data_IF_690682331388
#
_entry.id   IF_690682331388
#
_cell.length_a   1.000
_cell.length_b   1.000
_cell.length_c   1.000
_cell.angle_alpha   90.00
_cell.angle_beta   90.00
_cell.angle_gamma   90.00
#
_symmetry.space_group_name_H-M   'P 1'
#
loop_
_entity.id
_entity.type
_entity.pdbx_description
1 polymer ?
#
# COMPACT_ATOMS: atom_id res chain seq x y z
N UNK A 1 -18.38 53.92 -3.40
CA UNK A 1 -18.90 52.43 -4.17
C UNK A 1 -17.61 51.33 -3.15
N UNK A 2 -18.62 50.98 -1.83
CA UNK A 2 -17.74 49.70 -1.48
C UNK A 2 -17.79 48.55 -2.24
N UNK A 3 -16.38 48.45 -2.65
CA UNK A 3 -15.85 46.81 -3.30
C UNK A 3 -15.84 45.87 -2.05
N UNK A 4 -16.68 44.70 -2.45
CA UNK A 4 -16.91 43.51 -2.01
C UNK A 4 -16.01 43.11 -2.13
N UNK A 5 -15.09 42.70 -0.83
CA UNK A 5 -13.62 41.13 -1.77
C UNK A 5 -14.07 40.11 -1.21
N UNK A 6 -14.64 39.45 -2.19
CA UNK A 6 -15.44 37.69 -1.64
C UNK A 6 -13.99 37.19 -1.76
N UNK A 7 -13.57 36.57 -0.59
CA UNK A 7 -12.64 35.71 -0.07
C UNK A 7 -12.94 34.72 -1.03
N UNK A 8 -12.14 33.85 -1.97
CA UNK A 8 -11.99 32.82 -2.48
C UNK A 8 -11.32 32.15 -1.57
N UNK A 9 -12.06 31.04 -0.70
CA UNK A 9 -11.66 29.93 0.26
C UNK A 9 -10.99 28.97 -0.40
N UNK A 10 -9.75 28.81 -0.88
CA UNK A 10 -9.18 27.52 -1.14
C UNK A 10 -9.47 25.95 -0.65
N UNK A 11 -10.64 25.70 -0.86
CA UNK A 11 -10.26 24.35 -0.47
C UNK A 11 -9.51 23.48 -1.32
N UNK A 12 -8.48 22.85 -0.24
CA UNK A 12 -7.30 22.79 -0.46
C UNK A 12 -8.24 21.27 -1.05
N UNK A 13 -7.87 20.04 -2.17
CA UNK A 13 -8.16 19.11 -2.75
C UNK A 13 -7.98 18.09 -1.54
N UNK A 14 -8.59 17.98 -0.88
CA UNK A 14 -8.51 16.23 -0.01
C UNK A 14 -7.88 15.77 -0.82
N UNK A 15 -6.76 15.35 -0.84
CA UNK A 15 -6.24 14.21 -1.52
C UNK A 15 -6.84 13.01 -1.66
N UNK A 16 -7.41 12.95 -2.53
CA UNK A 16 -7.89 11.67 -2.61
C UNK A 16 -7.16 10.38 -2.11
N UNK A 17 -7.24 9.95 -0.99
CA UNK A 17 -6.11 8.55 -0.92
C UNK A 17 -5.94 7.80 -2.11
N UNK A 18 -4.83 7.87 -2.71
CA UNK A 18 -4.69 6.98 -3.91
C UNK A 18 -4.71 5.49 -3.66
N UNK A 19 -5.81 5.53 -3.98
CA UNK A 19 -6.37 3.74 -4.06
C UNK A 19 -5.83 2.75 -5.32
N UNK A 20 -5.50 2.19 -4.78
CA UNK A 20 -4.99 0.91 -5.91
C UNK A 20 -6.62 0.32 -6.13
N UNK A 21 -7.44 0.78 -7.20
CA UNK A 21 -8.82 0.50 -7.74
C UNK A 21 -8.44 -1.10 -7.41
N UNK A 22 -9.93 -1.26 -7.58
CA UNK A 22 -10.30 -2.61 -7.45
C UNK A 22 -9.40 -3.58 -6.30
N UNK A 23 -8.71 -2.98 -5.27
CA UNK A 23 -8.17 -3.63 -4.25
C UNK A 23 -9.25 -3.24 -3.20
N UNK A 24 -9.39 -4.95 -2.88
CA UNK A 24 -10.79 -5.35 -1.93
C UNK A 24 -10.19 -5.13 -0.63
N UNK A 25 -9.01 -4.71 -0.51
CA UNK A 25 -8.30 -4.45 1.44
C UNK A 25 -9.08 -3.27 1.72
N UNK A 26 -9.69 -2.22 0.78
CA UNK A 26 -10.17 -1.27 1.23
C UNK A 26 -11.80 -1.18 0.84
N UNK A 27 -12.40 -1.04 1.84
CA UNK A 27 -14.19 -0.85 1.50
C UNK A 27 -14.18 0.55 1.91
N UNK A 28 -14.73 1.63 1.39
CA UNK A 28 -15.85 2.65 1.21
C UNK A 28 -16.94 2.52 1.41
N UNK A 29 -17.34 2.76 3.01
CA UNK A 29 -18.76 2.55 3.05
C UNK A 29 -19.54 3.76 2.28
N UNK A 30 -20.81 3.69 2.48
CA UNK A 30 -21.66 4.83 1.72
C UNK A 30 -21.83 6.15 3.06
N UNK A 31 -21.47 5.85 3.68
CA UNK A 31 -21.27 7.02 4.57
C UNK A 31 -19.68 7.67 4.72
N UNK A 32 -19.18 7.41 3.90
CA UNK A 32 -17.89 7.67 3.68
C UNK A 32 -16.40 7.20 4.85
N UNK A 33 -17.10 6.37 5.75
CA UNK A 33 -16.03 5.64 6.54
C UNK A 33 -15.09 5.10 5.26
N UNK A 34 -14.04 4.44 6.26
CA UNK A 34 -13.31 4.02 5.30
C UNK A 34 -12.54 2.70 6.27
N UNK A 35 -13.09 1.44 5.83
CA UNK A 35 -12.29 -0.13 6.33
C UNK A 35 -11.47 -0.35 5.29
N UNK A 36 -10.19 -0.86 6.53
CA UNK A 36 -8.78 -1.48 5.38
C UNK A 36 -8.47 -2.46 6.40
N UNK A 37 -8.38 -3.35 5.51
CA UNK A 37 -7.71 -4.77 5.34
C UNK A 37 -6.03 -4.81 5.21
N UNK A 38 -5.21 -5.26 6.10
CA UNK A 38 -3.79 -5.53 6.04
C UNK A 38 -3.53 -7.21 6.05
N UNK A 39 -2.51 -7.66 5.37
CA UNK A 39 -2.79 -8.97 4.92
C UNK A 39 -2.04 -9.88 6.58
N UNK A 40 -2.78 -10.43 6.90
CA UNK A 40 -2.33 -11.18 8.44
C UNK A 40 -1.04 -11.46 8.35
N UNK A 41 -0.25 -11.74 9.67
CA UNK A 41 1.22 -12.43 9.68
C UNK A 41 0.77 -13.41 10.06
N UNK A 42 1.68 -14.72 9.09
CA UNK A 42 1.61 -15.83 9.09
C UNK A 42 1.73 -16.26 10.40
N UNK A 43 1.18 -17.44 10.98
CA UNK A 43 1.17 -18.11 12.24
C UNK A 43 2.77 -18.83 12.53
N UNK A 44 3.30 -19.34 11.16
CA UNK A 44 4.85 -19.82 11.70
C UNK A 44 5.55 -19.79 10.68
N UNK A 45 6.61 -19.68 10.43
CA UNK A 45 7.37 -19.03 9.44
C UNK A 45 8.31 -18.01 9.59
N UNK A 46 9.47 -17.55 8.57
CA UNK A 46 10.07 -16.74 8.91
C UNK A 46 9.63 -15.39 9.21
N UNK A 47 8.70 -14.85 8.36
CA UNK A 47 8.16 -13.68 9.07
C UNK A 47 7.79 -13.17 10.00
N UNK A 48 7.02 -14.60 11.05
CA UNK A 48 6.78 -14.89 12.43
C UNK A 48 8.05 -14.44 13.16
N UNK A 49 8.53 -15.07 12.65
CA UNK A 49 10.51 -15.25 13.38
C UNK A 49 11.01 -14.13 13.65
N UNK A 50 11.08 -13.75 12.23
CA UNK A 50 12.33 -12.30 12.41
C UNK A 50 12.08 -10.97 13.08
N UNK A 51 12.76 -10.50 13.32
CA UNK A 51 12.35 -8.94 13.27
C UNK A 51 12.27 -7.86 11.87
N UNK A 52 11.60 -7.47 11.55
CA UNK A 52 11.26 -6.60 10.38
C UNK A 52 12.38 -5.65 10.74
N UNK A 53 12.57 -5.03 9.64
CA UNK A 53 13.52 -4.01 9.34
C UNK A 53 12.89 -3.09 9.04
N UNK A 54 13.15 -1.53 10.08
CA UNK A 54 12.87 -0.36 10.22
C UNK A 54 12.52 0.22 9.00
N UNK A 55 11.41 0.70 8.75
CA UNK A 55 11.45 1.69 6.90
C UNK A 55 12.70 2.69 7.51
N UNK A 56 12.63 3.35 8.25
CA UNK A 56 14.05 4.08 8.47
C UNK A 56 15.28 3.98 8.56
N UNK A 57 15.02 2.48 8.87
CA UNK A 57 16.76 2.10 9.09
C UNK A 57 17.62 1.53 8.17
N UNK A 58 17.32 1.78 7.02
CA UNK A 58 18.12 1.47 5.68
C UNK A 58 18.49 -0.01 5.64
N UNK A 59 18.05 -0.92 6.51
CA UNK A 59 18.40 -2.58 6.14
C UNK A 59 17.61 -3.21 5.15
N UNK A 60 16.64 -2.85 4.50
CA UNK A 60 15.67 -3.34 3.76
C UNK A 60 16.41 -3.57 1.97
N UNK A 61 16.35 -4.42 1.92
CA UNK A 61 16.75 -5.44 0.33
C UNK A 61 15.02 -5.40 -0.18
N UNK A 62 15.30 -5.02 -1.83
CA UNK A 62 14.40 -5.60 -3.04
C UNK A 62 13.23 -3.97 -2.15
N UNK A 63 12.32 -4.21 -3.13
CA UNK A 63 11.12 -3.27 -3.82
C UNK A 63 10.08 -2.86 -2.46
N UNK A 64 9.66 -1.45 -2.28
CA UNK A 64 8.68 -1.08 -1.37
C UNK A 64 7.41 -2.12 -1.47
N UNK A 65 6.92 -2.57 -0.63
CA UNK A 65 5.74 -2.73 -0.46
C UNK A 65 4.99 -1.85 -0.07
N UNK A 66 3.76 -1.39 -1.38
CA UNK A 66 2.92 -0.48 -0.99
C UNK A 66 1.74 -1.29 -0.91
N UNK A 67 1.22 -0.65 0.48
CA UNK A 67 0.13 -1.47 1.84
C UNK A 67 -0.99 -0.32 1.76
N UNK A 68 -2.23 -0.30 1.32
CA UNK A 68 -3.25 0.75 2.47
C UNK A 68 -3.50 -0.03 3.35
N UNK A 69 -3.39 1.21 4.27
CA UNK A 69 -3.59 1.34 5.62
C UNK A 69 -4.77 2.50 6.15
N UNK A 70 -5.10 2.29 7.14
CA UNK A 70 -5.93 3.55 8.19
C UNK A 70 -5.21 5.16 7.37
N UNK A 71 -3.93 4.85 7.62
CA UNK A 71 -3.35 6.44 7.29
C UNK A 71 -2.98 6.25 5.49
N UNK A 72 -3.39 5.64 4.93
CA UNK A 72 -3.35 5.55 3.62
C UNK A 72 -2.64 4.60 3.09
N UNK A 73 -1.85 5.02 1.98
CA UNK A 73 -1.16 4.10 0.87
C UNK A 73 0.18 4.31 1.96
N UNK A 74 1.15 3.35 2.16
CA UNK A 74 2.25 3.59 2.28
C UNK A 74 3.49 2.51 2.31
N UNK A 75 4.37 2.77 2.07
CA UNK A 75 5.86 2.22 1.42
C UNK A 75 6.23 1.45 3.02
N UNK A 76 5.95 0.42 2.81
CA UNK A 76 6.45 -0.77 3.93
C UNK A 76 8.03 -1.48 3.63
N UNK A 77 8.74 -1.66 4.02
CA UNK A 77 10.06 -2.93 4.04
C UNK A 77 9.49 -4.15 4.37
N UNK A 78 7.72 -4.65 3.86
CA UNK A 78 7.28 -6.41 4.10
C UNK A 78 5.85 -5.92 4.06
N UNK A 79 5.33 -6.91 3.68
CA UNK A 79 3.52 -6.33 3.36
C UNK A 79 2.89 -6.43 4.32
N UNK A 80 3.17 -7.35 5.79
CA UNK A 80 2.08 -6.77 6.66
C UNK A 80 1.73 -5.93 7.40
N UNK A 81 2.40 -5.06 6.74
CA UNK A 81 2.21 -3.53 7.73
C UNK A 81 2.49 -3.48 9.15
N UNK A 82 3.25 -3.98 9.69
CA UNK A 82 3.63 -4.23 11.19
C UNK A 82 4.44 -2.42 11.64
N UNK A 83 3.82 -2.15 12.92
CA UNK A 83 4.46 -1.35 13.24
C UNK A 83 5.79 -0.95 12.81
N UNK A 84 6.24 0.08 12.73
CA UNK A 84 7.51 0.81 12.44
C UNK A 84 8.07 0.27 10.78
N UNK A 85 7.33 -1.12 10.43
CA UNK A 85 7.93 -1.33 8.84
C UNK A 85 7.49 -0.57 7.77
N UNK A 86 6.57 0.37 7.80
CA UNK A 86 6.19 1.05 7.31
C UNK A 86 6.18 2.75 7.43
N UNK A 87 6.45 3.70 6.50
CA UNK A 87 6.46 4.99 6.02
C UNK A 87 5.81 5.33 5.37
N UNK A 88 5.51 7.06 5.60
CA UNK A 88 4.27 7.80 4.39
C UNK A 88 4.89 7.08 2.90
N UNK A 89 3.66 6.97 1.97
CA UNK A 89 4.41 7.14 0.65
C UNK A 89 4.85 8.16 -0.32
N UNK A 90 5.71 7.68 -0.79
CA UNK A 90 6.36 8.66 -2.12
C UNK A 90 6.14 8.23 -3.34
N UNK A 91 5.17 7.58 -3.74
CA UNK A 91 4.73 7.14 -4.88
C UNK A 91 4.13 8.95 -5.35
N UNK A 92 4.47 8.75 -6.95
CA UNK A 92 4.52 9.75 -7.90
C UNK A 92 5.54 11.13 -7.72
N UNK A 93 5.87 11.01 -6.45
CA UNK A 93 6.97 12.09 -5.98
C UNK A 93 8.55 11.40 -6.00
N UNK A 94 8.88 10.30 -5.68
CA UNK A 94 10.15 9.97 -6.18
C UNK A 94 10.08 8.37 -6.71
N UNK A 95 11.04 8.40 -7.34
CA UNK A 95 11.32 6.74 -8.38
C UNK A 95 11.91 5.88 -7.37
N UNK A 96 11.28 4.87 -6.95
CA UNK A 96 11.64 3.53 -6.13
C UNK A 96 11.01 2.18 -6.68
N UNK A 97 11.75 1.34 -6.85
CA UNK A 97 11.06 -0.12 -7.16
C UNK A 97 9.99 -0.50 -6.34
N UNK A 98 9.08 -1.05 -6.62
CA UNK A 98 7.34 -0.77 -5.93
C UNK A 98 6.66 -2.26 -6.26
N UNK A 99 6.65 -2.73 -5.14
CA UNK A 99 5.44 -4.04 -5.23
C UNK A 99 4.23 -3.83 -4.92
N UNK A 100 3.24 -3.97 -5.17
CA UNK A 100 1.67 -3.77 -4.92
C UNK A 100 0.85 -4.56 -3.95
N UNK A 101 1.14 -4.49 -3.02
CA UNK A 101 0.12 -5.38 -1.86
C UNK A 101 -1.55 -5.52 -2.20
N UNK A 102 -2.19 -6.42 -2.68
CA UNK A 102 -3.69 -6.15 -2.67
C UNK A 102 -4.45 -6.97 -2.62
N UNK A 103 -5.83 -6.86 -2.03
CA UNK A 103 -6.47 -8.53 -1.62
C UNK A 103 -7.51 -8.65 -3.03
N UNK A 104 -7.76 -9.93 -3.16
CA UNK A 104 -8.80 -10.04 -4.18
C UNK A 104 -9.15 -11.75 -3.44
N UNK A 105 -10.70 -11.23 -3.62
CA UNK A 105 -11.34 -12.54 -2.29
C UNK A 105 -10.59 -13.37 -1.36
N UNK A 106 -10.15 -14.25 -0.73
CA UNK A 106 -9.75 -14.53 -0.25
C UNK A 106 -8.15 -14.40 -0.23
N UNK A 107 -7.44 -14.19 -1.18
CA UNK A 107 -6.43 -14.25 -1.80
C UNK A 107 -5.53 -12.80 -1.34
N UNK A 108 -4.08 -12.87 -1.34
CA UNK A 108 -3.14 -11.55 -1.45
C UNK A 108 -2.39 -11.71 -2.44
N UNK A 109 -1.98 -11.00 -3.04
CA UNK A 109 -1.50 -10.81 -4.16
C UNK A 109 -0.33 -9.76 -4.17
N UNK A 110 0.73 -10.05 -5.25
CA UNK A 110 1.95 -9.35 -5.12
C UNK A 110 1.71 -8.90 -6.77
N UNK A 111 1.72 -7.47 -7.00
CA UNK A 111 1.02 -6.92 -8.34
C UNK A 111 2.12 -6.32 -9.35
N UNK A 112 2.77 -6.13 -10.22
CA UNK A 112 3.63 -5.25 -10.44
C UNK A 112 3.01 -3.56 -10.72
N UNK A 113 2.08 -3.24 -10.66
CA UNK A 113 1.27 -1.92 -10.80
C UNK A 113 0.25 -1.94 -10.15
N UNK A 114 -0.52 -0.24 -9.79
CA UNK A 114 -1.71 -0.17 -8.81
C UNK A 114 -2.95 -1.02 -9.72
N UNK A 115 -3.13 -2.39 -9.92
CA UNK A 115 -3.74 -3.08 -10.49
C UNK A 115 -4.02 -3.97 -10.33
N UNK A 116 -4.97 -5.08 -9.38
CA UNK A 116 -5.04 -6.26 -9.71
C UNK A 116 -5.39 -7.21 -10.91
N UNK A 117 -5.70 -6.65 -12.07
CA UNK A 117 -6.06 -6.72 -12.99
C UNK A 117 -5.04 -7.53 -14.34
N UNK A 118 -3.52 -7.28 -13.76
CA UNK A 118 -2.24 -7.56 -14.94
C UNK A 118 -1.17 -7.53 -13.56
N UNK A 119 -0.57 -8.82 -13.90
CA UNK A 119 0.81 -8.94 -13.41
C UNK A 119 0.89 -8.99 -11.58
N UNK A 120 0.17 -9.95 -11.27
CA UNK A 120 0.23 -10.62 -10.02
C UNK A 120 0.02 -11.84 -9.65
N UNK A 121 0.58 -11.94 -8.92
CA UNK A 121 1.33 -13.99 -8.28
C UNK A 121 0.65 -13.73 -6.81
N UNK A 122 -0.01 -15.09 -6.74
CA UNK A 122 -0.27 -15.30 -5.14
C UNK A 122 1.15 -15.31 -4.19
N UNK A 123 0.75 -14.20 -3.10
CA UNK A 123 1.63 -14.33 -2.12
C UNK A 123 2.19 -15.18 -1.16
N UNK A 124 0.94 -15.85 -0.85
CA UNK A 124 1.19 -17.36 -0.27
C UNK A 124 1.14 -18.83 -1.48
N UNK A 125 1.74 -18.95 -2.47
CA UNK A 125 1.62 -19.66 -3.04
C UNK A 125 3.28 -19.86 -2.54
N UNK A 126 3.44 -21.42 -3.50
CA UNK A 126 4.83 -22.13 -2.75
C UNK A 126 5.76 -21.35 -4.59
N UNK A 127 7.08 -20.91 -3.74
CA UNK A 127 8.02 -20.51 -4.75
C UNK A 127 8.15 -21.68 -5.93
N UNK A 128 8.40 -21.27 -6.92
CA UNK A 128 8.75 -20.31 -7.72
C UNK A 128 7.19 -19.04 -8.21
N UNK A 129 6.36 -19.83 -7.57
CA UNK A 129 5.08 -19.26 -8.26
C UNK A 129 4.41 -18.20 -7.57
N UNK A 130 5.38 -17.54 -6.43
CA UNK A 130 5.31 -16.57 -5.78
C UNK A 130 6.07 -15.51 -5.89
N UNK A 131 6.74 -15.73 -6.87
CA UNK A 131 8.17 -14.57 -7.30
C UNK A 131 7.04 -13.41 -7.61
N UNK A 132 7.36 -12.61 -7.38
CA UNK A 132 6.57 -11.14 -7.71
C UNK A 132 7.16 -10.89 -9.10
N UNK A 133 6.85 -10.15 -10.52
CA UNK A 133 7.38 -9.93 -11.67
C UNK A 133 8.10 -8.30 -10.84
N UNK A 134 9.07 -8.29 -11.64
CA UNK A 134 10.39 -6.86 -11.29
C UNK A 134 8.80 -5.95 -11.10
N UNK A 135 9.32 -5.46 -9.54
CA UNK A 135 9.38 -4.01 -9.01
C UNK A 135 9.51 -2.59 -10.25
N UNK A 136 8.68 -2.25 -10.75
CA UNK A 136 8.18 -1.21 -11.56
C UNK A 136 8.37 0.52 -10.28
N UNK A 137 8.48 1.52 -11.09
CA UNK A 137 8.97 2.96 -10.56
C UNK A 137 7.59 3.47 -10.51
#
# INVERSE_FOLDING_TARGET
MVALALASGLGLPAARAQFVAGNEAVVVRPDGTRQVLTPPLPARGPARRSRPCPADAGCHAGPWHMVETARGLVECTEPFARPTTCRASTYGATKLARVWVVKRGPTWLWCQYPDPGSRCVDMHARPPSNLPHDAVQ
#
